data_IF_799512644688
#
_entry.id   IF_799512644688
#
_cell.length_a   1.000
_cell.length_b   1.000
_cell.length_c   1.000
_cell.angle_alpha   90.00
_cell.angle_beta   90.00
_cell.angle_gamma   90.00
#
_symmetry.space_group_name_H-M   'P 1'
#
loop_
_entity.id
_entity.type
_entity.pdbx_description
1 polymer ?
#
# COMPACT_ATOMS: atom_id res chain seq x y z
N UNK A 1 -7.54 11.20 -18.61
CA UNK A 1 -7.78 12.45 -16.98
C UNK A 1 -8.29 11.54 -15.88
N UNK A 2 -6.66 10.97 -15.58
CA UNK A 2 -6.46 10.04 -14.51
C UNK A 2 -6.80 10.91 -13.22
N UNK A 3 -6.59 12.43 -13.29
CA UNK A 3 -6.58 13.38 -12.27
C UNK A 3 -7.93 13.62 -12.09
N UNK A 4 -9.50 13.56 -12.30
CA UNK A 4 -10.39 13.39 -11.70
C UNK A 4 -10.76 12.38 -11.29
N UNK A 5 -10.10 11.10 -11.99
CA UNK A 5 -10.63 10.13 -11.12
C UNK A 5 -10.21 9.78 -9.54
N UNK A 6 -8.70 10.52 -9.36
CA UNK A 6 -7.92 10.57 -8.32
C UNK A 6 -9.05 11.22 -7.07
N UNK A 7 -9.21 12.23 -8.10
CA UNK A 7 -10.33 13.20 -6.76
C UNK A 7 -11.30 12.50 -6.44
N UNK A 8 -12.11 11.59 -7.23
CA UNK A 8 -13.36 11.36 -6.64
C UNK A 8 -12.91 9.94 -5.73
N UNK A 9 -12.18 9.37 -6.30
CA UNK A 9 -11.05 8.34 -5.93
C UNK A 9 -11.16 8.50 -4.30
N UNK A 10 -10.01 9.63 -3.79
CA UNK A 10 -9.67 10.40 -2.77
C UNK A 10 -11.09 10.45 -2.06
N UNK A 11 -11.87 11.37 -2.47
CA UNK A 11 -13.27 11.62 -1.38
C UNK A 11 -13.93 10.54 -1.22
N UNK A 12 -13.90 9.52 -1.78
CA UNK A 12 -14.71 8.44 -1.87
C UNK A 12 -13.86 7.68 -0.55
N UNK A 13 -12.45 7.12 -0.41
CA UNK A 13 -11.55 6.68 0.56
C UNK A 13 -12.17 7.55 1.75
N UNK A 14 -12.18 9.17 2.29
CA UNK A 14 -12.17 9.63 3.11
C UNK A 14 -13.68 9.57 3.44
N UNK A 15 -14.83 9.80 3.03
CA UNK A 15 -15.85 9.06 3.54
C UNK A 15 -15.90 8.20 3.81
N UNK A 16 -15.35 7.12 3.31
CA UNK A 16 -15.91 5.41 3.58
C UNK A 16 -15.09 5.67 4.89
N UNK A 17 -13.76 6.23 5.37
CA UNK A 17 -13.20 5.78 6.60
C UNK A 17 -13.72 6.68 7.66
N UNK A 18 -14.07 7.73 7.20
CA UNK A 18 -15.37 8.42 8.41
C UNK A 18 -16.23 7.63 8.51
N UNK A 19 -17.18 7.14 7.93
CA UNK A 19 -18.12 6.49 7.86
C UNK A 19 -17.93 4.65 9.10
N UNK A 20 -16.68 4.49 8.64
CA UNK A 20 -16.41 3.38 9.10
C UNK A 20 -15.43 3.81 10.93
N UNK A 21 -14.92 5.03 10.87
CA UNK A 21 -14.63 5.25 12.55
C UNK A 21 -15.53 5.52 13.04
N UNK A 22 -16.52 6.22 12.93
CA UNK A 22 -17.89 6.88 13.46
C UNK A 22 -18.92 5.67 13.25
N UNK A 23 -19.00 4.77 12.78
CA UNK A 23 -19.64 3.31 13.26
C UNK A 23 -19.17 2.23 13.84
N UNK A 24 -18.14 1.36 13.20
CA UNK A 24 -17.55 0.15 13.81
C UNK A 24 -16.29 0.71 14.73
N UNK A 25 -16.05 2.20 14.64
CA UNK A 25 -14.79 1.93 15.58
C UNK A 25 -15.38 3.02 16.59
N UNK A 26 -16.64 3.14 16.90
CA UNK A 26 -16.91 3.80 17.52
C UNK A 26 -18.25 2.70 18.65
N UNK A 27 -18.78 1.92 17.93
CA UNK A 27 -19.96 1.33 18.56
C UNK A 27 -19.47 -0.18 18.65
N UNK A 28 -18.10 -0.37 19.02
CA UNK A 28 -17.97 -1.87 19.14
C UNK A 28 -18.20 -2.21 20.98
N UNK A 29 -18.53 -3.19 21.15
CA UNK A 29 -19.07 -3.88 22.55
C UNK A 29 -17.47 -4.69 23.57
N UNK A 30 -16.56 -4.35 22.49
CA UNK A 30 -14.88 -4.67 22.47
C UNK A 30 -14.02 -3.01 22.07
N UNK A 31 -12.88 -3.36 23.18
CA UNK A 31 -12.37 -1.90 22.68
C UNK A 31 -12.58 -0.49 23.43
N UNK A 32 -11.45 0.14 23.07
CA UNK A 32 -11.82 0.97 23.07
C UNK A 32 -12.61 2.39 22.35
N UNK A 33 -13.24 3.32 22.87
CA UNK A 33 -13.89 4.10 21.61
C UNK A 33 -12.86 4.99 20.39
N UNK A 34 -12.78 4.99 19.50
CA UNK A 34 -12.27 6.30 18.49
C UNK A 34 -11.49 7.33 19.03
N UNK A 35 -12.82 8.17 19.65
CA UNK A 35 -12.85 9.37 19.93
C UNK A 35 -11.81 8.92 21.64
N UNK A 36 -11.81 7.72 21.73
CA UNK A 36 -10.83 7.82 23.60
C UNK A 36 -9.24 7.72 23.03
N UNK A 37 -9.49 6.48 21.42
CA UNK A 37 -8.07 6.16 21.52
C UNK A 37 -7.60 7.20 20.66
N UNK A 38 -7.94 8.32 20.17
CA UNK A 38 -7.27 9.29 19.58
C UNK A 38 -6.88 10.45 20.36
N UNK A 39 -7.31 10.79 21.52
CA UNK A 39 -7.05 11.41 22.99
C UNK A 39 -5.75 10.87 23.71
N UNK A 40 -5.45 9.69 23.70
CA UNK A 40 -3.96 8.79 24.11
C UNK A 40 -3.30 8.79 23.10
N UNK A 41 -3.11 8.82 21.92
CA UNK A 41 -2.40 8.81 20.56
C UNK A 41 -1.12 9.64 21.34
N UNK A 42 0.15 9.31 21.21
CA UNK A 42 1.01 9.75 21.32
C UNK A 42 1.44 11.19 19.77
N UNK A 43 1.85 11.72 19.74
CA UNK A 43 1.82 12.83 18.59
C UNK A 43 3.13 12.17 17.39
N UNK A 44 4.00 11.33 18.02
CA UNK A 44 4.94 10.55 17.56
C UNK A 44 3.97 9.45 16.64
N UNK A 45 3.09 8.79 16.86
CA UNK A 45 2.36 8.07 15.90
C UNK A 45 1.65 8.51 15.26
N UNK A 46 0.56 9.86 15.59
CA UNK A 46 -0.03 10.55 14.48
C UNK A 46 0.66 10.67 13.39
N UNK A 47 1.95 11.46 13.49
CA UNK A 47 2.71 11.96 12.61
C UNK A 47 3.38 11.21 12.06
N UNK A 48 4.06 9.64 12.10
CA UNK A 48 4.13 8.39 11.30
C UNK A 48 3.01 7.84 10.73
N UNK A 49 1.85 7.85 11.36
CA UNK A 49 0.74 7.70 10.29
C UNK A 49 0.26 8.69 9.02
N UNK A 50 0.38 10.18 9.73
CA UNK A 50 0.03 11.21 8.38
C UNK A 50 1.04 10.75 7.55
N UNK A 51 2.83 10.94 7.58
CA UNK A 51 3.84 10.46 6.54
C UNK A 51 3.70 9.40 5.95
N UNK A 52 3.35 8.03 6.41
CA UNK A 52 2.85 7.10 5.81
C UNK A 52 1.58 7.27 4.19
N UNK A 53 1.20 8.00 5.17
CA UNK A 53 -0.88 8.40 4.74
C UNK A 53 0.15 9.53 3.45
N UNK A 54 1.02 10.32 4.09
CA UNK A 54 1.63 11.46 2.30
C UNK A 54 2.30 10.40 1.65
N UNK A 55 3.21 9.11 1.77
CA UNK A 55 4.14 8.19 1.13
C UNK A 55 3.30 7.51 0.19
N UNK A 56 1.98 6.82 0.80
CA UNK A 56 0.91 6.10 -0.23
C UNK A 56 0.10 7.10 -1.04
N UNK A 57 -0.02 7.80 -0.99
CA UNK A 57 -1.28 9.35 -1.77
C UNK A 57 0.12 9.74 -2.93
N UNK A 58 1.06 9.88 -2.95
CA UNK A 58 2.01 9.92 -3.91
C UNK A 58 2.42 8.99 -4.60
N UNK A 59 2.52 7.54 -3.88
CA UNK A 59 2.85 6.46 -4.49
C UNK A 59 2.02 6.11 -6.17
N UNK A 60 0.64 6.73 -5.08
CA UNK A 60 -0.90 6.12 -5.91
C UNK A 60 -0.66 7.28 -7.44
N UNK A 61 -0.45 8.45 -6.65
CA UNK A 61 -0.68 9.28 -8.16
C UNK A 61 0.80 8.99 -9.37
N UNK A 62 1.77 8.79 -8.38
CA UNK A 62 2.92 8.13 -9.24
C UNK A 62 2.63 6.61 -10.47
N UNK A 63 1.91 5.45 -9.91
CA UNK A 63 1.05 4.85 -10.56
C UNK A 63 0.37 4.73 -11.16
N UNK A 64 -1.32 5.55 -10.80
CA UNK A 64 -1.90 6.61 -11.77
C UNK A 64 -1.32 7.11 -13.00
N UNK A 65 -0.70 7.63 -12.77
CA UNK A 65 0.10 8.36 -13.94
C UNK A 65 0.92 7.37 -14.79
N UNK A 66 1.28 6.61 -14.29
CA UNK A 66 2.03 4.94 -14.86
C UNK A 66 0.85 4.72 -15.86
N UNK A 67 -0.16 3.88 -15.01
CA UNK A 67 -1.09 3.43 -16.09
C UNK A 67 -1.52 3.90 -17.22
N UNK A 68 -1.38 5.51 -17.22
CA UNK A 68 -1.71 6.49 -18.36
C UNK A 68 -0.91 6.61 -19.26
N UNK A 69 0.13 6.41 -19.20
CA UNK A 69 1.31 6.19 -19.77
C UNK A 69 1.96 5.02 -20.31
N UNK A 70 1.88 4.01 -19.93
CA UNK A 70 2.38 2.52 -19.94
C UNK A 70 1.36 1.37 -20.01
N UNK A 71 0.37 1.62 -19.64
CA UNK A 71 -1.02 0.82 -19.66
C UNK A 71 -1.04 -0.21 -18.35
N UNK A 72 -2.02 -0.60 -18.11
CA UNK A 72 -2.12 -0.86 -16.97
C UNK A 72 -1.71 -2.75 -16.46
N UNK A 73 -1.78 -3.45 -17.67
CA UNK A 73 -0.98 -4.19 -17.70
C UNK A 73 0.72 -4.73 -17.24
N UNK A 74 1.13 -3.42 -17.71
CA UNK A 74 2.96 -3.18 -17.33
C UNK A 74 2.62 -2.25 -15.75
N UNK A 75 2.11 -1.75 -15.74
CA UNK A 75 2.01 -0.63 -14.41
C UNK A 75 1.99 -1.17 -12.98
N UNK A 76 0.83 -2.37 -12.95
CA UNK A 76 0.70 -2.70 -12.14
C UNK A 76 1.54 -3.80 -11.57
N UNK A 77 1.60 -4.83 -12.48
CA UNK A 77 3.01 -5.91 -12.23
C UNK A 77 3.70 -5.31 -11.05
N UNK A 78 4.12 -4.36 -12.13
CA UNK A 78 5.64 -3.56 -11.76
C UNK A 78 5.55 -2.87 -10.46
N UNK A 79 4.66 -2.09 -10.49
CA UNK A 79 4.25 -0.96 -9.18
C UNK A 79 3.79 -1.97 -8.36
N UNK A 80 3.07 -2.48 -8.47
CA UNK A 80 2.54 -3.27 -6.78
C UNK A 80 3.23 -4.25 -6.68
N UNK A 81 3.75 -4.86 -7.31
CA UNK A 81 4.31 -5.97 -7.44
C UNK A 81 5.93 -6.02 -6.47
N UNK A 82 6.53 -4.81 -7.06
CA UNK A 82 7.40 -4.18 -6.70
C UNK A 82 7.85 -3.94 -5.15
N UNK A 83 6.54 -3.18 -4.82
CA UNK A 83 6.11 -3.28 -3.39
C UNK A 83 5.93 -3.42 -2.38
N UNK A 84 5.25 -4.95 -3.18
CA UNK A 84 5.03 -6.17 -1.84
C UNK A 84 6.26 -6.66 -1.80
N UNK A 85 7.19 -6.75 -3.12
CA UNK A 85 8.58 -7.67 -2.80
C UNK A 85 9.36 -7.02 -2.00
N UNK A 86 9.93 -5.23 -1.92
CA UNK A 86 10.45 -4.65 -1.03
C UNK A 86 9.53 -5.12 0.11
N UNK A 87 8.56 -4.53 0.17
CA UNK A 87 7.34 -4.42 1.46
C UNK A 87 8.00 -5.52 2.77
N UNK A 88 7.75 -6.56 2.19
CA UNK A 88 8.48 -8.02 2.71
C UNK A 88 9.53 -8.16 3.15
N UNK A 89 10.66 -7.52 2.15
CA UNK A 89 12.52 -7.65 2.78
C UNK A 89 12.14 -6.14 4.03
N UNK A 90 11.86 -4.94 3.71
CA UNK A 90 11.84 -4.28 5.10
C UNK A 90 10.84 -4.58 6.05
N UNK A 91 9.76 -5.19 6.04
CA UNK A 91 8.99 -5.43 7.47
C UNK A 91 9.70 -6.61 7.85
N UNK A 92 10.39 -7.31 7.35
CA UNK A 92 10.84 -8.47 8.02
C UNK A 92 11.90 -8.38 8.48
N UNK A 93 13.14 -7.37 8.18
CA UNK A 93 14.28 -7.22 8.51
C UNK A 93 14.42 -5.88 9.66
N UNK A 94 12.93 -5.51 9.79
CA UNK A 94 12.59 -4.31 11.20
C UNK A 94 12.29 -4.91 12.40
N UNK A 95 11.52 -6.72 12.08
CA UNK A 95 10.59 -7.17 12.77
C UNK A 95 10.53 -8.35 12.30
N UNK A 96 11.49 -9.81 12.78
CA UNK A 96 11.48 -10.54 11.63
C UNK A 96 10.10 -11.41 12.65
N UNK A 97 9.06 -11.20 11.95
CA UNK A 97 8.09 -12.20 12.40
C UNK A 97 7.60 -13.16 11.48
N UNK A 98 7.38 -14.48 12.41
CA UNK A 98 6.99 -15.34 10.94
C UNK A 98 7.48 -16.35 11.03
N UNK A 99 7.75 -17.60 9.75
CA UNK A 99 8.11 -18.60 9.10
C UNK A 99 8.78 -18.01 7.71
N UNK A 100 10.13 -17.68 8.18
CA UNK A 100 10.88 -17.23 6.96
C UNK A 100 10.98 -17.77 5.71
N UNK A 101 10.93 -19.53 6.13
CA UNK A 101 10.79 -20.20 4.69
C UNK A 101 9.22 -20.13 4.00
N UNK A 102 8.10 -20.33 4.16
CA UNK A 102 6.71 -19.00 3.29
C UNK A 102 7.16 -18.46 3.48
N UNK A 103 7.50 -17.35 4.21
CA UNK A 103 7.82 -15.74 3.27
C UNK A 103 8.44 -15.13 1.95
N UNK A 104 9.20 -16.29 1.94
CA UNK A 104 10.12 -16.21 0.79
C UNK A 104 9.88 -16.73 -0.29
N UNK A 105 8.89 -18.16 0.04
CA UNK A 105 8.37 -18.81 -0.96
C UNK A 105 6.99 -17.96 -1.58
N UNK A 106 6.34 -17.17 -1.03
CA UNK A 106 5.40 -16.00 -1.12
C UNK A 106 6.06 -14.97 -2.30
N UNK A 107 7.50 -14.53 -1.49
CA UNK A 107 7.85 -13.36 -2.49
C UNK A 107 8.21 -14.11 -3.76
N UNK A 108 8.99 -14.99 -3.94
CA UNK A 108 9.45 -16.14 -5.19
C UNK A 108 8.12 -15.76 -6.06
N UNK A 109 7.16 -16.51 -5.50
CA UNK A 109 5.67 -16.61 -6.45
C UNK A 109 5.47 -15.08 -6.91
N UNK A 110 5.33 -14.24 -6.57
CA UNK A 110 4.93 -13.20 -6.68
C UNK A 110 5.93 -12.37 -8.22
N UNK A 111 6.94 -12.63 -7.87
CA UNK A 111 8.23 -12.27 -8.72
C UNK A 111 7.81 -12.98 -9.94
N UNK A 112 7.53 -14.19 -9.85
CA UNK A 112 6.97 -14.96 -10.99
C UNK A 112 5.91 -14.26 -11.54
N UNK A 113 5.07 -13.92 -10.89
CA UNK A 113 4.09 -13.89 -10.90
C UNK A 113 4.07 -12.28 -11.99
N UNK A 114 4.64 -11.56 -11.41
CA UNK A 114 5.33 -10.21 -12.69
C UNK A 114 6.23 -10.76 -13.73
N UNK A 115 6.53 -11.66 -13.37
CA UNK A 115 7.36 -12.01 -14.78
C UNK A 115 6.61 -12.44 -16.17
N UNK A 116 5.80 -13.21 -15.29
CA UNK A 116 4.94 -13.80 -16.23
C UNK A 116 3.52 -13.10 -17.08
N UNK A 117 3.55 -12.18 -15.90
CA UNK A 117 2.73 -10.60 -16.52
C UNK A 117 3.27 -9.86 -17.60
N UNK A 118 4.47 -9.39 -17.15
CA UNK A 118 5.39 -8.88 -18.07
C UNK A 118 5.89 -8.72 -19.61
N UNK A 119 5.99 -10.05 -19.65
CA UNK A 119 5.99 -11.56 -20.61
C UNK A 119 4.77 -11.09 -21.42
N UNK A 120 3.57 -11.73 -21.02
CA UNK A 120 2.42 -11.84 -21.51
C UNK A 120 1.99 -10.43 -21.84
N UNK A 121 2.27 -9.27 -21.58
CA UNK A 121 2.26 -7.98 -22.05
C UNK A 121 2.74 -7.08 -23.08
N UNK A 122 4.21 -8.02 -22.98
CA UNK A 122 5.18 -7.90 -23.93
C UNK A 122 4.65 -8.40 -25.58
N UNK A 123 3.80 -9.61 -25.43
CA UNK A 123 3.65 -10.34 -26.66
C UNK A 123 2.27 -10.11 -26.83
N UNK A 124 0.95 -9.35 -26.35
CA UNK A 124 0.21 -8.57 -26.53
C UNK A 124 0.95 -7.07 -26.93
N UNK A 125 1.59 -6.62 -26.98
CA UNK A 125 2.00 -5.31 -27.50
C UNK A 125 2.77 -5.23 -29.26
N UNK A 126 2.95 -6.25 -29.80
CA UNK A 126 3.34 -6.43 -30.86
C UNK A 126 2.26 -5.41 -32.11
N UNK A 127 1.42 -4.88 -31.55
CA UNK A 127 0.65 -4.01 -32.32
C UNK A 127 0.65 -2.41 -31.81
N UNK A 128 1.95 -1.89 -32.00
CA UNK A 128 2.55 -0.45 -32.02
C UNK A 128 2.55 0.50 -30.98
N UNK A 129 2.36 0.05 -29.82
CA UNK A 129 2.63 1.22 -28.72
C UNK A 129 3.39 0.26 -27.34
N UNK A 130 4.77 0.66 -27.71
CA UNK A 130 5.61 0.23 -26.51
C UNK A 130 5.46 1.06 -25.34
N UNK A 131 4.92 0.24 -24.22
CA UNK A 131 4.87 1.03 -22.91
C UNK A 131 5.66 1.92 -22.82
N UNK A 132 5.14 3.24 -22.48
CA UNK A 132 6.16 4.59 -22.34
C UNK A 132 7.49 4.30 -21.45
N UNK A 133 8.68 4.32 -21.53
CA UNK A 133 10.10 4.26 -20.65
C UNK A 133 9.59 5.03 -19.25
N UNK A 134 9.18 6.18 -19.53
CA UNK A 134 8.50 7.44 -18.62
C UNK A 134 7.83 6.29 -17.62
N UNK A 135 6.54 5.58 -18.22
CA UNK A 135 5.38 5.03 -17.03
C UNK A 135 6.35 3.96 -16.33
N UNK A 136 7.10 3.18 -17.15
CA UNK A 136 8.15 2.21 -16.20
C UNK A 136 8.85 2.97 -15.22
N UNK A 137 9.35 3.63 -15.65
CA UNK A 137 9.77 4.39 -14.25
C UNK A 137 9.27 4.60 -13.13
N UNK A 138 8.05 5.44 -13.75
CA UNK A 138 6.97 6.16 -12.31
C UNK A 138 6.50 4.93 -11.79
N UNK A 139 6.39 3.57 -12.28
CA UNK A 139 5.54 2.69 -11.72
C UNK A 139 7.03 1.69 -10.89
N UNK A 140 8.03 1.51 -11.25
CA UNK A 140 8.87 1.74 -10.23
C UNK A 140 9.32 2.62 -9.15
N UNK A 141 9.50 3.99 -9.59
CA UNK A 141 9.68 5.00 -8.21
C UNK A 141 8.21 4.70 -7.24
N UNK A 142 7.27 4.54 -7.69
CA UNK A 142 5.88 4.05 -7.11
C UNK A 142 5.92 2.85 -6.30
N UNK A 143 6.15 2.01 -6.92
CA UNK A 143 6.77 0.71 -5.87
C UNK A 143 7.83 0.97 -4.99
N UNK A 144 8.38 1.35 -5.09
CA UNK A 144 9.79 1.65 -4.38
C UNK A 144 9.56 2.66 -3.00
N UNK A 145 8.69 3.81 -3.35
CA UNK A 145 7.99 4.36 -2.21
C UNK A 145 6.75 3.72 -1.68
N UNK A 146 5.89 2.64 -2.49
CA UNK A 146 4.68 2.21 -2.18
C UNK A 146 5.12 1.35 -0.92
N UNK A 147 6.75 0.43 -0.45
CA UNK A 147 7.22 -0.35 -0.04
C UNK A 147 7.60 0.17 1.82
N UNK A 148 7.77 1.71 1.24
CA UNK A 148 8.13 2.16 2.92
C UNK A 148 6.71 2.90 3.60
N UNK A 149 5.83 2.81 3.11
CA UNK A 149 4.73 3.02 3.79
C UNK A 149 4.07 2.33 4.72
N UNK A 150 3.93 0.86 4.87
CA UNK A 150 3.76 0.04 5.68
C UNK A 150 4.23 0.42 6.91
N UNK A 151 6.13 0.67 6.93
CA UNK A 151 6.90 0.89 7.73
C UNK A 151 6.24 1.96 9.05
N UNK A 152 6.08 2.93 8.09
CA UNK A 152 5.10 4.22 9.16
C UNK A 152 3.96 3.94 9.99
N UNK A 153 2.97 3.34 9.10
CA UNK A 153 1.61 2.93 9.31
C UNK A 153 1.94 1.89 10.42
N UNK A 154 2.91 0.79 10.50
CA UNK A 154 3.28 -0.10 11.45
C UNK A 154 3.73 0.15 12.67
N UNK A 155 4.30 1.07 12.76
CA UNK A 155 5.38 2.38 13.74
C UNK A 155 4.03 3.38 14.34
N UNK A 156 3.04 3.67 13.60
CA UNK A 156 2.19 4.22 14.58
C UNK A 156 1.33 3.76 15.44
N UNK A 157 1.34 1.96 14.95
CA UNK A 157 0.22 1.43 15.63
C UNK A 157 1.12 0.54 16.64
N UNK A 158 -0.04 1.02 18.22
CA UNK A 158 0.04 0.87 19.42
C UNK A 158 -0.08 -1.05 19.44
N UNK A 159 0.55 -2.14 18.95
CA UNK A 159 0.60 -3.45 18.87
C UNK A 159 0.60 -4.08 20.64
N UNK A 160 0.96 -3.54 21.40
CA UNK A 160 0.94 -3.71 23.00
C UNK A 160 -0.74 -3.64 23.07
N UNK A 161 -1.19 -2.30 23.29
CA UNK A 161 -2.25 -2.16 23.51
C UNK A 161 -3.34 -2.89 22.98
N UNK A 162 -3.13 -3.25 21.64
CA UNK A 162 -4.34 -3.63 20.59
C UNK A 162 -4.27 -5.31 21.02
N UNK A 163 -3.56 -6.13 21.07
CA UNK A 163 -3.59 -7.33 21.63
C UNK A 163 -4.37 -7.28 23.33
N UNK A 164 -3.98 -6.55 24.13
CA UNK A 164 -4.64 -6.98 25.31
C UNK A 164 -6.33 -5.94 25.48
N UNK A 165 -6.21 -5.95 24.48
CA UNK A 165 -8.48 -5.75 23.78
C UNK A 165 -8.70 -6.38 23.12
N UNK A 166 -7.74 -7.25 22.30
CA UNK A 166 -8.51 -8.21 21.53
C UNK A 166 -8.80 -9.38 22.32
N UNK A 167 -8.50 -9.86 23.27
CA UNK A 167 -7.86 -11.18 24.28
C UNK A 167 -8.95 -11.24 25.13
N UNK A 168 -9.59 -9.82 26.15
CA UNK A 168 -10.26 -10.13 26.83
C UNK A 168 -12.09 -9.48 26.80
#
# INVERSE_FOLDING_TARGET
RYELYYWDYTIGILLFALLLVFSLGSFGSQGRSFLEDIRQVSTENMVSAFVGGVIFNASNILLSASVSMAGMAVAFPLGVGLALVLGVFINYFSAPKGNPLWLFVGVLLVVVAIVCNGMAAGKKQNSGTIGSRKGIVLATIAGVLMSFFYRFVASAMDLNNFISVSYT
#
